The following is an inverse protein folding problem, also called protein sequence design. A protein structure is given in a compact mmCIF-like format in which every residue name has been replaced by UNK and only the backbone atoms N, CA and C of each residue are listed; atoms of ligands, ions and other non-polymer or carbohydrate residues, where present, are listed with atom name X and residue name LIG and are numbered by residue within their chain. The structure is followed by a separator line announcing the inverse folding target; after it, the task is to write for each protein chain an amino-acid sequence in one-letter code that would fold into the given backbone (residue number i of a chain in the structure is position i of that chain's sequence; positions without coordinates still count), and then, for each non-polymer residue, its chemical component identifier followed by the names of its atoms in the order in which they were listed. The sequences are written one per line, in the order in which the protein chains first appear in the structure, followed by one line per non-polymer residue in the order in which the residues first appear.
data_IF_050340787561
#
_entry.id   IF_050340787561
#
_cell.length_a   1.000
_cell.length_b   1.000
_cell.length_c   1.000
_cell.angle_alpha   90.00
_cell.angle_beta   90.00
_cell.angle_gamma   90.00
#
_symmetry.space_group_name_H-M   'P 1'
#
loop_
_entity.id
_entity.type
_entity.pdbx_description
1 polymer ?
#
# COMPACT_ATOMS: atom_id res chain seq x y z
N UNK A 1 0.52 5.12 -23.10
CA UNK A 1 1.92 3.99 -22.25
C UNK A 1 0.93 2.82 -21.68
N UNK A 2 1.28 1.58 -21.14
CA UNK A 2 0.60 0.43 -20.98
C UNK A 2 0.84 0.35 -19.67
N UNK A 3 0.11 -0.07 -18.73
CA UNK A 3 0.21 -0.40 -17.00
C UNK A 3 1.92 -1.07 -16.95
N UNK A 4 2.10 -2.17 -17.45
CA UNK A 4 3.54 -2.57 -17.63
C UNK A 4 4.48 -1.56 -17.51
N UNK A 5 4.67 -0.85 -18.58
CA UNK A 5 5.78 0.13 -18.35
C UNK A 5 5.79 1.12 -17.48
N UNK A 6 4.40 1.53 -17.29
CA UNK A 6 4.11 2.79 -16.38
C UNK A 6 4.97 1.96 -14.94
N UNK A 7 4.43 0.68 -14.13
CA UNK A 7 4.82 0.21 -13.53
C UNK A 7 6.74 -0.05 -13.06
N UNK A 8 7.00 -0.49 -14.63
CA UNK A 8 8.50 -0.48 -14.57
C UNK A 8 9.21 0.71 -15.11
N UNK A 9 8.84 1.86 -15.01
CA UNK A 9 9.33 3.09 -14.99
C UNK A 9 9.21 3.58 -13.57
N UNK A 10 8.32 3.17 -12.68
CA UNK A 10 8.18 3.61 -11.04
C UNK A 10 8.85 2.74 -10.46
N UNK A 11 9.15 1.34 -10.26
CA UNK A 11 9.83 0.61 -9.97
C UNK A 11 11.47 0.36 -10.55
N UNK A 12 11.72 1.86 -10.70
CA UNK A 12 13.02 2.62 -11.26
C UNK A 12 13.49 2.93 -9.87
N UNK A 13 12.26 3.77 -9.16
CA UNK A 13 12.74 4.42 -8.04
C UNK A 13 13.42 3.80 -7.29
N UNK A 14 14.54 4.45 -6.60
CA UNK A 14 15.38 4.26 -5.34
C UNK A 14 14.61 4.28 -4.47
N UNK A 15 13.23 4.93 -3.68
CA UNK A 15 12.93 5.32 -2.75
C UNK A 15 11.45 3.67 -2.80
N UNK A 16 11.20 3.41 -3.28
CA UNK A 16 10.42 2.47 -3.40
C UNK A 16 10.74 1.45 -3.31
N UNK A 17 11.84 0.95 -3.78
CA UNK A 17 13.13 0.20 -3.83
C UNK A 17 13.39 -0.47 -2.36
N UNK A 18 13.46 1.04 -1.74
CA UNK A 18 14.54 0.77 -0.09
C UNK A 18 13.26 0.78 0.69
N UNK A 19 11.91 1.25 0.77
CA UNK A 19 10.69 0.91 1.55
C UNK A 19 9.94 -0.51 1.26
N UNK A 20 9.96 -1.03 0.23
CA UNK A 20 9.65 -1.83 -0.41
C UNK A 20 10.67 -3.08 -0.94
N UNK A 21 11.41 -4.17 0.07
CA UNK A 21 12.08 -4.88 -0.18
C UNK A 21 11.86 -6.08 -1.07
N UNK A 22 10.36 -6.26 -1.17
CA UNK A 22 10.47 -7.39 -2.07
C UNK A 22 10.53 -6.74 -3.53
N UNK A 23 10.31 -5.88 -3.58
CA UNK A 23 10.67 -5.52 -5.34
C UNK A 23 11.83 -5.91 -5.84
N UNK A 24 11.93 -6.62 -7.35
CA UNK A 24 13.10 -7.30 -7.41
C UNK A 24 14.22 -6.32 -7.86
N UNK A 25 15.51 -6.46 -7.74
CA UNK A 25 16.23 -5.26 -8.25
C UNK A 25 17.11 -6.39 -9.39
N UNK A 26 17.83 -5.58 -10.22
CA UNK A 26 17.01 -4.69 -11.00
C UNK A 26 16.02 -5.16 -11.54
N UNK A 27 14.74 -3.95 -11.25
CA UNK A 27 13.41 -4.46 -11.76
C UNK A 27 12.58 -4.45 -12.83
N UNK A 28 12.35 -5.26 -13.72
CA UNK A 28 12.35 -5.34 -15.06
C UNK A 28 10.95 -5.19 -15.43
N UNK A 29 10.48 -4.93 -16.62
CA UNK A 29 9.70 -5.13 -17.49
C UNK A 29 8.71 -6.76 -17.00
N UNK A 30 9.53 -7.46 -17.44
CA UNK A 30 9.05 -9.38 -16.73
C UNK A 30 8.30 -8.91 -15.30
N UNK A 31 8.98 -8.43 -14.43
CA UNK A 31 8.89 -8.15 -13.29
C UNK A 31 7.28 -7.53 -12.86
N UNK A 32 7.61 -6.19 -13.67
CA UNK A 32 5.77 -5.94 -13.92
C UNK A 32 4.77 -6.30 -14.28
N UNK A 33 5.20 -7.32 -15.86
CA UNK A 33 3.92 -8.15 -15.78
C UNK A 33 3.91 -9.43 -15.44
N UNK A 34 4.18 -9.92 -14.12
CA UNK A 34 4.47 -10.76 -13.34
C UNK A 34 3.32 -10.81 -12.25
N UNK A 35 4.04 -9.49 -11.64
CA UNK A 35 3.13 -8.51 -10.84
C UNK A 35 1.65 -8.17 -11.36
N UNK A 36 1.12 -7.73 -12.09
CA UNK A 36 0.12 -7.46 -12.93
C UNK A 36 -0.51 -8.49 -12.82
N UNK A 37 -0.28 -9.46 -13.18
CA UNK A 37 -0.48 -10.74 -13.34
C UNK A 37 -0.92 -11.68 -11.97
N UNK A 38 -0.36 -11.02 -11.17
CA UNK A 38 -0.79 -11.37 -9.74
C UNK A 38 -1.67 -11.01 -9.12
N UNK A 39 -2.07 -9.41 -9.42
CA UNK A 39 -3.02 -8.71 -9.42
C UNK A 39 -4.28 -8.85 -10.09
N UNK A 40 -4.59 -9.60 -10.93
CA UNK A 40 -5.55 -9.62 -12.19
C UNK A 40 -6.08 -11.02 -11.70
N UNK A 41 -5.03 -12.02 -11.27
CA UNK A 41 -5.07 -13.32 -11.04
C UNK A 41 -5.84 -13.29 -9.19
N UNK A 42 -5.67 -12.15 -8.50
CA UNK A 42 -6.59 -12.43 -7.33
C UNK A 42 -8.21 -12.30 -6.86
N UNK A 43 -8.30 -13.43 -6.05
CA UNK A 43 -9.75 -13.75 -5.83
C UNK A 43 -9.67 -12.23 -4.52
N UNK A 44 -11.61 -13.29 -4.24
CA UNK A 44 -11.44 -12.58 -2.18
C UNK A 44 -10.98 -12.14 -1.41
N UNK A 45 -9.95 -12.56 -1.31
CA UNK A 45 -8.65 -12.17 -0.06
C UNK A 45 -7.48 -11.19 -0.40
N UNK A 46 -7.59 -10.67 -1.63
CA UNK A 46 -6.54 -9.52 -2.08
C UNK A 46 -7.23 -8.52 -2.92
N UNK A 47 -7.44 -7.24 -2.57
CA UNK A 47 -7.53 -6.82 -3.87
C UNK A 47 -7.08 -5.49 -4.05
N UNK A 48 -6.07 -5.58 -4.82
CA UNK A 48 -5.39 -4.46 -5.60
C UNK A 48 -6.04 -3.57 -6.72
N UNK A 49 -5.53 -2.60 -6.27
CA UNK A 49 -5.93 -1.28 -7.05
C UNK A 49 -4.46 -0.62 -7.24
N UNK A 50 -5.04 -0.06 -9.11
CA UNK A 50 -3.89 0.79 -9.43
C UNK A 50 -4.46 2.30 -8.85
N UNK A 51 -3.73 3.15 -8.96
CA UNK A 51 -3.98 4.87 -8.33
C UNK A 51 -3.46 5.05 -9.52
N UNK A 52 -4.49 5.99 -10.25
CA UNK A 52 -4.50 6.76 -11.23
C UNK A 52 -5.24 8.25 -11.58
N UNK A 53 -4.22 9.22 -12.03
CA UNK A 53 -4.79 10.84 -12.29
C UNK A 53 -5.29 10.65 -12.48
N UNK A 54 -6.89 11.17 -12.45
CA UNK A 54 -8.61 11.16 -13.16
C UNK A 54 -7.91 11.75 -14.27
N UNK A 55 -7.75 13.10 -14.81
CA UNK A 55 -7.44 13.46 -15.77
C UNK A 55 -6.58 13.07 -16.98
N UNK A 56 -5.66 12.59 -16.54
CA UNK A 56 -3.69 11.94 -17.81
C UNK A 56 -4.44 10.45 -17.74
N UNK A 57 -4.77 9.79 -16.84
CA UNK A 57 -5.16 8.30 -16.48
C UNK A 57 -3.52 8.25 -16.40
N UNK A 58 -2.35 9.13 -15.85
CA UNK A 58 -1.16 8.17 -15.52
C UNK A 58 -1.12 8.01 -14.11
N UNK A 59 -0.42 6.38 -13.79
CA UNK A 59 0.16 5.97 -13.00
C UNK A 59 0.50 6.56 -12.29
N UNK A 60 -0.24 6.70 -10.77
CA UNK A 60 0.41 7.66 -9.70
C UNK A 60 0.70 6.78 -8.73
N UNK A 61 0.42 5.38 -8.57
CA UNK A 61 0.93 4.30 -7.50
C UNK A 61 0.17 3.12 -7.54
N UNK A 62 0.68 2.78 -6.41
CA UNK A 62 -1.16 1.05 -6.38
C UNK A 62 -1.05 0.83 -4.53
N UNK A 63 -2.13 0.67 -4.37
CA UNK A 63 -2.62 -0.11 -3.11
C UNK A 63 -3.04 -1.00 -2.84
N UNK A 64 -3.02 -2.08 -2.53
CA UNK A 64 -3.26 -3.54 -2.00
C UNK A 64 -3.77 -3.88 -0.52
N UNK A 65 -5.24 -4.35 -0.89
CA UNK A 65 -5.29 -4.76 0.82
C UNK A 65 -5.50 -6.54 1.25
N UNK A 66 -4.73 -7.13 1.48
CA UNK A 66 -5.19 -8.29 2.43
C UNK A 66 -6.30 -8.71 3.12
N UNK A 67 -7.14 -9.30 2.49
CA UNK A 67 -8.36 -9.82 4.03
C UNK A 67 -8.01 -11.17 4.48
N UNK A 68 -7.83 -11.34 5.58
CA UNK A 68 -8.10 -12.56 6.35
C UNK A 68 -9.01 -13.76 6.22
N UNK A 69 -8.69 -14.59 6.46
CA UNK A 69 -9.69 -16.22 6.16
C UNK A 69 -10.93 -15.82 6.63
N UNK A 70 -11.13 -15.30 7.80
CA UNK A 70 -12.12 -14.68 8.50
C UNK A 70 -13.28 -13.55 8.10
N UNK A 71 -12.55 -13.13 6.93
CA UNK A 71 -13.47 -11.63 6.76
C UNK A 71 -13.47 -10.62 7.85
N UNK A 72 -13.05 -10.52 8.90
CA UNK A 72 -13.02 -9.03 9.51
C UNK A 72 -11.58 -8.42 9.67
N UNK A 73 -10.62 -8.48 9.04
CA UNK A 73 -9.45 -8.15 8.81
C UNK A 73 -8.52 -7.75 7.91
N UNK A 74 -8.68 -6.34 7.28
CA UNK A 74 -7.88 -6.32 6.20
C UNK A 74 -6.68 -5.40 6.44
N UNK A 75 -5.87 -6.03 5.79
CA UNK A 75 -3.83 -5.58 5.76
C UNK A 75 -3.86 -4.90 4.63
N UNK A 76 -3.44 -3.50 4.75
CA UNK A 76 -3.02 -2.56 2.99
C UNK A 76 -1.91 -2.26 3.63
N UNK A 77 -1.13 -2.36 2.23
CA UNK A 77 -0.25 -1.64 2.05
C UNK A 77 -0.05 -0.52 0.61
N UNK A 78 1.14 0.06 0.42
CA UNK A 78 0.86 1.19 -1.10
C UNK A 78 1.89 1.21 -1.30
N UNK A 79 2.49 1.98 -2.74
CA UNK A 79 3.45 2.72 -3.35
C UNK A 79 2.74 3.86 -4.10
N UNK A 80 3.91 4.82 -3.85
CA UNK A 80 3.63 6.18 -5.22
C UNK A 80 4.69 6.20 -5.28
N UNK A 81 4.53 6.41 -7.16
CA UNK A 81 5.29 7.06 -8.05
C UNK A 81 6.01 8.32 -7.25
N UNK A 82 7.54 8.44 -7.98
CA UNK A 82 8.20 9.65 -7.16
C UNK A 82 7.21 11.03 -7.91
N UNK A 83 6.57 11.28 -9.07
CA UNK A 83 6.14 12.51 -9.68
C UNK A 83 4.35 12.60 -8.88
N UNK A 84 3.94 11.62 -7.87
CA UNK A 84 2.74 11.68 -7.22
C UNK A 84 3.25 11.93 -5.80
N UNK A 85 4.24 12.06 -5.35
CA UNK A 85 4.16 12.09 -3.79
C UNK A 85 4.28 13.77 -3.74
N UNK A 86 3.91 13.94 -2.27
CA UNK A 86 3.45 15.23 -1.58
C UNK A 86 2.39 15.78 -2.37
N UNK A 87 1.44 14.82 -3.28
CA UNK A 87 0.59 15.89 -3.73
C UNK A 87 -0.67 14.89 -2.42
N UNK A 88 -0.90 14.39 -1.54
CA UNK A 88 -2.01 13.83 -1.04
C UNK A 88 -2.85 12.99 -1.98
N UNK A 89 -2.40 12.06 -2.74
CA UNK A 89 -2.89 11.06 -3.88
C UNK A 89 -3.20 10.12 -2.62
N UNK A 90 -1.93 8.99 -2.21
CA UNK A 90 -2.15 8.33 -1.03
C UNK A 90 -3.63 8.48 -0.38
N UNK A 91 -2.76 9.36 0.56
CA UNK A 91 -4.45 9.95 1.52
C UNK A 91 -5.64 9.59 0.71
N UNK A 92 -5.57 10.06 0.05
CA UNK A 92 -7.30 9.73 -0.86
C UNK A 92 -7.42 8.70 -0.81
N UNK A 93 -6.20 7.93 -1.71
CA UNK A 93 -6.20 6.39 -2.13
C UNK A 93 -6.55 5.15 -0.52
N UNK A 94 -6.23 5.19 0.48
CA UNK A 94 -6.10 4.89 1.21
C UNK A 94 -7.68 4.99 2.28
N UNK A 95 -8.00 6.57 2.10
CA UNK A 95 -9.49 6.95 2.58
C UNK A 95 -10.45 6.12 1.95
N UNK A 96 -10.27 6.34 0.36
CA UNK A 96 -11.78 5.29 -0.17
C UNK A 96 -11.21 4.01 0.03
N UNK A 97 -10.10 3.00 -0.24
CA UNK A 97 -10.12 1.84 0.32
C UNK A 97 -10.46 1.80 1.92
N UNK A 98 -10.20 2.44 2.58
CA UNK A 98 -10.63 2.31 4.12
C UNK A 98 -12.47 2.51 4.17
N UNK A 99 -13.14 3.44 3.71
CA UNK A 99 -14.44 3.37 3.75
C UNK A 99 -14.82 2.41 2.90
N UNK A 100 -14.40 1.66 1.87
CA UNK A 100 -15.16 0.86 1.09
C UNK A 100 -15.36 -0.05 1.97
N UNK A 101 -13.89 -0.73 2.76
CA UNK A 101 -13.54 -1.81 3.39
C UNK A 101 -14.53 -2.10 4.98
N UNK A 102 -14.42 -0.72 5.59
CA UNK A 102 -15.52 -1.17 6.46
C UNK A 102 -16.71 -0.53 6.54
N UNK A 103 -17.31 -0.20 5.33
CA UNK A 103 -19.07 0.33 5.21
C UNK A 103 -19.85 -1.11 4.33
N UNK A 104 -18.68 -1.45 3.41
CA UNK A 104 -19.27 -2.60 2.29
C UNK A 104 -19.09 -3.89 2.50
N UNK A 105 -17.68 -3.83 3.06
CA UNK A 105 -17.10 -5.44 3.40
C UNK A 105 -17.51 -5.53 4.53
N UNK A 106 -18.11 -4.84 5.64
CA UNK A 106 -18.25 -4.59 6.80
C UNK A 106 -17.17 -5.36 7.50
N UNK A 107 -15.69 -5.18 7.35
CA UNK A 107 -14.42 -5.23 7.93
C UNK A 107 -14.32 -4.52 9.66
N UNK A 108 -13.91 -4.85 10.39
CA UNK A 108 -14.05 -4.80 11.76
C UNK A 108 -12.93 -3.97 11.95
N UNK A 109 -11.53 -4.36 11.33
CA UNK A 109 -10.08 -3.72 11.48
C UNK A 109 -9.64 -3.47 10.12
N UNK A 110 -8.63 -2.39 9.59
CA UNK A 110 -7.60 -2.54 8.63
C UNK A 110 -6.59 -2.07 9.51
N UNK A 111 -5.26 -2.92 9.11
CA UNK A 111 -3.83 -2.53 9.71
C UNK A 111 -2.91 -2.38 8.69
N UNK A 112 -2.26 -1.47 9.03
CA UNK A 112 -0.72 -1.11 8.29
C UNK A 112 0.35 -1.04 9.27
N UNK A 113 1.20 -1.40 8.21
CA UNK A 113 2.67 -1.33 9.05
C UNK A 113 3.32 -0.71 8.39
N UNK A 114 4.14 0.43 8.48
CA UNK A 114 5.27 1.26 8.01
C UNK A 114 6.85 1.35 8.86
N UNK A 115 7.75 1.17 7.79
CA UNK A 115 8.72 1.08 8.40
C UNK A 115 9.00 2.22 9.46
N UNK A 116 9.62 2.54 10.82
CA UNK A 116 10.05 3.51 11.71
C UNK A 116 10.54 4.69 10.93
N UNK A 117 11.43 4.69 10.17
CA UNK A 117 11.77 5.81 9.32
C UNK A 117 10.92 6.40 8.25
N UNK A 118 10.06 5.78 7.72
CA UNK A 118 9.11 5.87 6.48
C UNK A 118 8.12 7.05 7.13
N UNK A 119 8.52 8.02 7.29
CA UNK A 119 7.67 8.81 8.24
C UNK A 119 6.69 9.81 6.74
N UNK A 120 6.75 9.44 6.10
CA UNK A 120 5.53 10.00 4.84
C UNK A 120 4.84 8.94 4.83
N UNK A 121 4.82 7.13 4.62
CA UNK A 121 4.25 6.40 5.12
C UNK A 121 2.96 6.25 6.07
N UNK A 122 4.18 6.85 7.56
CA UNK A 122 2.94 7.26 8.62
C UNK A 122 2.17 8.44 8.86
N UNK A 123 2.44 9.45 8.53
CA UNK A 123 1.22 10.03 8.47
C UNK A 123 0.62 10.24 7.12
N UNK A 124 0.52 9.80 6.73
CA UNK A 124 -0.30 8.54 5.30
C UNK A 124 -1.56 8.34 6.29
N UNK A 125 -1.18 7.36 7.03
CA UNK A 125 -2.28 6.39 8.06
C UNK A 125 -2.61 7.65 9.14
N UNK A 126 -2.20 8.56 9.66
CA UNK A 126 -2.82 9.10 10.88
C UNK A 126 -3.87 10.31 10.01
N UNK A 127 -3.41 10.76 8.75
CA UNK A 127 -3.96 11.40 8.11
C UNK A 127 -5.86 11.40 7.65
N UNK A 128 -5.43 9.62 7.42
CA UNK A 128 -6.86 8.74 7.36
C UNK A 128 -7.38 8.27 8.84
N UNK A 129 -6.80 8.53 9.75
CA UNK A 129 -7.30 8.63 10.93
C UNK A 129 -7.24 6.72 11.78
N UNK A 130 -6.08 6.66 11.08
CA UNK A 130 -5.29 5.33 11.62
C UNK A 130 -4.90 5.53 13.19
N UNK A 131 -5.01 4.87 13.79
CA UNK A 131 -4.53 4.95 15.18
C UNK A 131 -3.12 4.05 15.17
N UNK A 132 -2.03 4.68 15.66
CA UNK A 132 -0.53 4.31 15.91
C UNK A 132 -0.87 3.18 17.12
N UNK A 133 -0.28 1.93 16.88
CA UNK A 133 -0.42 0.76 18.39
C UNK A 133 0.70 0.72 18.72
N UNK A 134 1.67 0.20 17.40
CA UNK A 134 3.03 0.21 18.83
C UNK A 134 4.35 0.03 17.65
N UNK A 135 5.66 -0.71 18.41
CA UNK A 135 6.51 -0.97 17.19
C UNK A 135 6.44 -2.65 17.30
N UNK A 136 6.26 -2.83 16.60
CA UNK A 136 6.75 -4.43 16.39
C UNK A 136 8.22 -4.52 16.02
N UNK A 137 9.36 -5.74 16.76
CA UNK A 137 10.16 -5.52 17.20
C UNK A 137 10.53 -7.04 16.64
N UNK A 138 11.85 -6.82 15.60
CA UNK A 138 12.09 -7.80 13.93
C UNK A 138 10.92 -8.60 13.39
N UNK A 139 9.93 -7.25 13.19
CA UNK A 139 8.97 -8.07 12.36
C UNK A 139 9.08 -8.26 10.89
N UNK A 140 9.99 -7.87 10.15
CA UNK A 140 10.21 -7.73 8.94
C UNK A 140 11.25 -8.53 8.47
N UNK A 141 11.64 -9.65 8.04
CA UNK A 141 13.18 -10.14 7.46
C UNK A 141 12.68 -9.24 5.42
N UNK A 142 13.72 -8.79 5.38
CA UNK A 142 14.25 -8.73 4.04
C UNK A 142 14.76 -9.79 3.29
N UNK A 143 15.28 -9.59 1.75
CA UNK A 143 15.37 -10.84 1.04
C UNK A 143 16.86 -11.11 1.17
N UNK A 144 17.74 -9.60 1.51
CA UNK A 144 19.13 -9.35 1.86
C UNK A 144 19.74 -9.34 3.30
N UNK A 145 18.75 -10.29 3.87
CA UNK A 145 18.40 -10.97 5.49
C UNK A 145 18.58 -9.19 6.68
N UNK A 146 18.41 -8.91 6.25
CA UNK A 146 18.16 -7.59 7.02
C UNK A 146 16.79 -7.56 8.06
N UNK A 147 16.84 -7.36 9.01
CA UNK A 147 14.95 -7.62 9.74
C UNK A 147 14.66 -6.40 10.31
N UNK A 148 13.78 -5.65 9.90
CA UNK A 148 13.49 -4.38 10.60
C UNK A 148 12.19 -4.10 11.55
N UNK A 149 12.28 -3.62 12.28
CA UNK A 149 11.19 -3.26 13.21
C UNK A 149 9.78 -2.78 12.16
N UNK A 150 8.92 -2.67 12.58
CA UNK A 150 7.48 -2.26 12.05
C UNK A 150 6.41 -1.49 13.15
N UNK A 151 6.32 -0.07 12.67
CA UNK A 151 5.25 0.49 13.17
C UNK A 151 3.73 0.06 12.75
N UNK A 152 3.14 -0.45 13.92
CA UNK A 152 1.95 -1.00 13.57
C UNK A 152 0.80 0.14 13.45
N UNK A 153 -0.04 0.16 12.90
CA UNK A 153 -1.67 0.83 12.92
C UNK A 153 -2.60 0.22 12.19
N UNK A 154 -3.73 0.52 12.94
CA UNK A 154 -5.28 0.29 13.22
C UNK A 154 -6.57 1.35 12.66
N UNK A 155 -7.32 1.11 12.27
CA UNK A 155 -8.56 1.49 11.87
C UNK A 155 -9.53 0.95 12.09
N UNK A 156 -10.63 1.49 13.29
CA UNK A 156 -11.64 0.81 13.23
C UNK A 156 -12.91 1.19 12.67
N UNK A 157 -13.87 0.70 12.18
CA UNK A 157 -15.38 1.34 12.38
C UNK A 157 -15.59 2.55 13.22
N UNK A 158 -16.15 3.99 12.41
CA UNK A 158 -16.41 5.17 13.11
C UNK A 158 -14.83 5.79 13.31
N UNK A 159 -13.58 5.20 12.90
CA UNK A 159 -12.92 6.06 13.44
C UNK A 159 -11.83 6.79 12.26
N UNK A 160 -12.49 6.61 10.70
CA UNK A 160 -12.52 7.22 9.68
C UNK A 160 -12.68 8.89 9.60
N UNK A 161 -11.20 9.38 9.54
CA UNK A 161 -11.95 10.76 9.23
C UNK A 161 -12.33 11.20 7.97
N UNK A 162 -12.76 12.19 8.04
CA UNK A 162 -13.50 12.82 6.96
C UNK A 162 -12.73 14.47 6.82
N UNK A 163 -12.71 14.76 5.90
CA UNK A 163 -12.00 15.99 5.15
C UNK A 163 -11.51 17.35 6.28
#
# INVERSE_FOLDING_TARGET
MDDASAVTSACQDAEILHWIPFVPRPYSRADADLYIGSCLASGDERRPFAIVERESGTLAGSIDMGVNSHQYRGHIGYWVAAPARGRGICTRALRLLARWALDELELQRLELIADPDNVGSQRVAEKVGFHREGILRAHLRHPDGRIRDSVMFSLLPGELRDY
#
